data_IF_849664466108
#
_entry.id   IF_849664466108
#
_cell.length_a   1.000
_cell.length_b   1.000
_cell.length_c   1.000
_cell.angle_alpha   90.00
_cell.angle_beta   90.00
_cell.angle_gamma   90.00
#
_symmetry.space_group_name_H-M   'P 1'
#
loop_
_entity.id
_entity.type
_entity.pdbx_description
1 polymer ?
#
# COMPACT_ATOMS: atom_id res chain seq x y z
N UNK A 1 67.77 35.17 32.23
CA UNK A 1 66.32 34.11 32.76
C UNK A 1 65.30 34.17 32.20
N UNK A 2 65.41 33.01 32.16
CA UNK A 2 64.35 32.07 31.22
C UNK A 2 62.61 32.19 31.43
N UNK A 3 61.71 32.48 30.36
CA UNK A 3 60.56 32.42 30.23
C UNK A 3 59.25 32.22 30.86
N UNK A 4 58.33 32.90 30.48
CA UNK A 4 56.90 31.93 30.73
C UNK A 4 56.17 33.13 29.87
N UNK A 5 55.72 32.47 28.33
CA UNK A 5 54.70 32.54 27.68
C UNK A 5 53.53 31.66 28.30
N UNK A 6 52.23 32.15 28.67
CA UNK A 6 51.40 31.83 28.64
C UNK A 6 50.30 31.18 27.46
N UNK A 7 50.67 30.22 27.04
CA UNK A 7 49.69 29.32 25.72
C UNK A 7 48.16 29.19 26.60
N UNK A 8 46.93 30.32 25.78
CA UNK A 8 45.64 29.70 26.29
C UNK A 8 45.18 28.97 24.85
N UNK A 9 44.87 27.64 25.78
CA UNK A 9 44.60 26.36 25.16
C UNK A 9 43.05 26.68 24.82
N UNK A 10 42.34 27.53 23.70
CA UNK A 10 40.79 27.14 23.34
C UNK A 10 40.69 25.64 23.39
N UNK A 11 40.00 25.13 24.46
CA UNK A 11 39.21 23.66 23.87
C UNK A 11 38.32 23.96 23.04
N UNK A 12 38.27 23.27 22.16
CA UNK A 12 37.18 23.78 21.36
C UNK A 12 36.51 22.43 21.19
N UNK A 13 35.35 22.06 22.19
CA UNK A 13 34.21 21.11 22.74
C UNK A 13 33.49 20.92 21.16
N UNK A 14 33.76 19.94 19.56
CA UNK A 14 32.86 19.62 18.75
C UNK A 14 31.69 19.13 19.66
N UNK A 15 30.92 19.81 19.36
CA UNK A 15 29.59 18.85 19.30
C UNK A 15 29.51 18.27 18.66
N UNK A 16 29.99 16.64 18.68
CA UNK A 16 28.85 15.42 17.91
C UNK A 16 28.08 15.52 17.85
N UNK A 17 26.93 16.20 17.30
CA UNK A 17 25.59 15.58 17.44
C UNK A 17 25.34 13.99 16.58
N UNK A 18 25.36 13.73 17.73
CA UNK A 18 25.05 12.13 18.04
C UNK A 18 23.64 11.98 17.17
N UNK A 19 23.86 11.61 15.71
CA UNK A 19 22.23 11.21 15.27
C UNK A 19 21.64 10.16 15.74
N UNK A 20 21.07 10.63 16.20
CA UNK A 20 19.81 9.41 16.50
C UNK A 20 19.30 8.23 15.95
N UNK A 21 19.98 7.06 16.26
CA UNK A 21 19.52 5.75 15.07
C UNK A 21 18.13 6.17 14.89
N UNK A 22 17.46 6.04 13.48
CA UNK A 22 16.19 6.05 13.23
C UNK A 22 15.50 4.56 14.15
N UNK A 23 14.57 4.92 14.45
CA UNK A 23 13.82 3.75 15.35
C UNK A 23 13.19 2.29 14.37
N UNK A 24 13.37 2.55 12.83
CA UNK A 24 13.25 1.68 12.23
C UNK A 24 14.15 0.99 11.46
N UNK A 25 15.44 1.37 12.32
CA UNK A 25 16.85 0.74 11.44
C UNK A 25 16.41 -1.06 11.56
N UNK A 26 17.02 -1.29 10.45
CA UNK A 26 16.73 -2.84 9.69
C UNK A 26 15.37 -3.04 9.31
N UNK A 27 14.65 -2.54 8.97
CA UNK A 27 13.17 -2.14 8.68
C UNK A 27 12.74 -1.18 7.47
N UNK A 28 13.76 -0.40 7.20
CA UNK A 28 13.92 1.16 6.70
C UNK A 28 13.25 1.05 5.59
N UNK A 29 13.09 0.01 4.29
CA UNK A 29 12.19 -0.06 3.58
C UNK A 29 11.07 -0.33 3.74
N UNK A 30 10.34 -1.02 4.66
CA UNK A 30 9.46 -1.04 5.42
C UNK A 30 8.83 0.49 6.25
N UNK A 31 9.39 1.44 6.29
CA UNK A 31 9.08 2.02 7.14
C UNK A 31 9.38 3.84 6.45
N UNK A 32 9.00 3.81 5.00
CA UNK A 32 9.13 4.45 4.02
C UNK A 32 7.39 5.44 4.43
N UNK A 33 7.97 6.73 3.76
CA UNK A 33 6.44 7.24 3.68
C UNK A 33 5.40 6.49 1.95
N UNK A 34 3.88 6.26 2.92
CA UNK A 34 4.02 5.90 1.60
C UNK A 34 3.11 7.10 0.75
N UNK A 35 2.69 6.89 -0.27
CA UNK A 35 2.32 8.17 -1.20
C UNK A 35 0.98 8.38 -0.93
N UNK A 36 0.26 9.45 -1.89
CA UNK A 36 -0.87 9.59 -0.99
C UNK A 36 -2.07 10.55 -2.35
N UNK A 37 -3.04 10.56 -2.34
CA UNK A 37 -3.55 11.21 -3.13
C UNK A 37 -5.04 11.70 -2.66
N UNK A 38 -5.21 13.32 -3.45
CA UNK A 38 -6.16 13.96 -2.84
C UNK A 38 -7.62 13.58 -3.97
N UNK A 39 -8.84 12.73 -3.40
CA UNK A 39 -9.45 12.30 -4.50
C UNK A 39 -10.50 13.15 -4.80
N UNK A 40 -11.00 13.93 -5.85
CA UNK A 40 -12.07 15.06 -6.49
C UNK A 40 -13.45 14.56 -6.44
N UNK A 41 -14.43 15.48 -5.93
CA UNK A 41 -15.84 14.83 -6.03
C UNK A 41 -16.09 15.25 -7.41
N UNK A 42 -17.13 14.68 -8.38
CA UNK A 42 -17.54 14.81 -9.55
C UNK A 42 -19.15 14.97 -9.79
N UNK A 43 -19.70 15.73 -10.61
CA UNK A 43 -20.99 15.95 -10.34
C UNK A 43 -21.68 14.78 -11.64
N UNK A 44 -20.81 14.41 -12.26
CA UNK A 44 -20.71 13.75 -13.74
C UNK A 44 -19.92 12.58 -13.65
N UNK A 45 -20.57 11.23 -13.54
CA UNK A 45 -19.75 10.40 -13.30
C UNK A 45 -19.15 9.77 -15.01
N UNK A 46 -17.71 9.17 -14.74
CA UNK A 46 -17.09 9.08 -16.06
C UNK A 46 -18.25 7.44 -17.11
N UNK A 47 -18.24 7.83 -17.99
CA UNK A 47 -18.29 6.76 -18.82
C UNK A 47 -17.36 5.21 -18.50
N UNK A 48 -17.79 4.53 -18.45
CA UNK A 48 -17.13 2.80 -18.25
C UNK A 48 -17.01 2.55 -19.17
N UNK A 49 -16.04 2.65 -20.30
CA UNK A 49 -15.66 2.24 -21.70
C UNK A 49 -14.10 1.51 -21.79
N UNK A 50 -13.03 1.84 -20.62
CA UNK A 50 -12.04 1.85 -20.66
C UNK A 50 -11.14 2.91 -21.69
N UNK A 51 -12.00 3.79 -22.45
CA UNK A 51 -11.19 5.21 -23.08
C UNK A 51 -11.19 6.09 -22.12
N UNK A 52 -9.56 6.61 -21.48
CA UNK A 52 -9.60 7.96 -20.65
C UNK A 52 -9.59 8.76 -21.48
N UNK A 53 -10.13 9.01 -22.62
CA UNK A 53 -10.60 10.74 -23.23
C UNK A 53 -11.96 11.08 -22.53
N UNK A 54 -12.80 10.23 -21.74
CA UNK A 54 -13.77 11.60 -21.09
C UNK A 54 -12.96 12.44 -20.65
N UNK A 55 -13.62 14.09 -20.95
CA UNK A 55 -13.26 14.86 -20.34
C UNK A 55 -13.58 14.74 -18.97
N UNK A 56 -14.24 14.32 -18.21
CA UNK A 56 -13.88 14.39 -16.84
C UNK A 56 -12.59 13.71 -16.21
N UNK A 57 -11.48 13.04 -16.80
CA UNK A 57 -10.91 12.59 -16.40
C UNK A 57 -9.52 13.44 -16.12
N UNK A 58 -9.95 14.74 -16.59
CA UNK A 58 -8.88 16.02 -16.64
C UNK A 58 -9.37 16.81 -15.64
N UNK A 59 -10.02 16.39 -14.39
CA UNK A 59 -9.78 16.97 -13.14
C UNK A 59 -9.60 16.20 -12.30
N UNK A 60 -9.05 15.31 -12.61
CA UNK A 60 -8.27 14.32 -11.81
C UNK A 60 -6.79 14.43 -12.23
N UNK A 61 -5.82 14.34 -11.10
CA UNK A 61 -4.15 14.57 -11.39
C UNK A 61 -3.75 13.18 -11.70
N UNK A 62 -3.22 12.86 -12.61
CA UNK A 62 -2.22 11.41 -12.82
C UNK A 62 -1.43 11.12 -11.22
N UNK A 63 -1.07 9.94 -10.58
CA UNK A 63 -0.62 9.20 -9.64
C UNK A 63 0.94 9.02 -10.40
N UNK A 64 1.73 9.48 -9.04
CA UNK A 64 3.46 9.03 -9.83
C UNK A 64 3.09 8.00 -10.30
N UNK A 65 3.93 7.75 -11.13
CA UNK A 65 4.53 5.93 -11.38
C UNK A 65 4.96 5.17 -10.86
N UNK A 66 4.35 3.87 -11.32
CA UNK A 66 4.58 2.70 -10.17
C UNK A 66 5.82 2.74 -9.86
N UNK A 67 6.66 2.03 -8.77
CA UNK A 67 7.79 1.32 -8.33
C UNK A 67 7.57 -0.09 -8.14
N UNK A 68 8.58 -0.53 -8.22
CA UNK A 68 9.21 -1.75 -7.55
C UNK A 68 8.62 -2.22 -6.01
N UNK A 69 7.92 -3.33 -6.11
CA UNK A 69 7.26 -3.59 -4.56
C UNK A 69 7.65 -3.45 -3.45
N UNK A 70 9.41 -3.99 -3.55
CA UNK A 70 10.24 -3.27 -2.60
C UNK A 70 11.24 -1.94 -2.35
N UNK A 71 10.38 -0.96 -3.56
CA UNK A 71 11.05 0.03 -3.65
C UNK A 71 12.40 0.49 -4.43
N UNK A 72 13.03 1.38 -3.66
CA UNK A 72 14.12 1.85 -4.76
C UNK A 72 15.17 0.20 -3.95
N UNK A 73 15.17 -0.70 -3.32
CA UNK A 73 15.74 -1.65 -3.43
C UNK A 73 15.65 -2.14 -4.89
N UNK A 74 15.09 -1.90 -5.21
CA UNK A 74 15.21 -2.42 -6.64
C UNK A 74 14.88 -1.70 -7.98
N UNK A 75 15.34 -1.92 -9.55
CA UNK A 75 15.09 -0.87 -10.33
C UNK A 75 13.87 -0.51 -10.72
N UNK A 76 13.52 0.88 -11.33
CA UNK A 76 11.93 1.19 -11.45
C UNK A 76 11.18 0.34 -12.43
N UNK A 77 10.47 0.23 -12.49
CA UNK A 77 9.80 -0.47 -13.62
C UNK A 77 10.17 -0.20 -15.15
N UNK A 78 9.80 -0.77 -16.12
CA UNK A 78 10.43 -0.79 -17.01
C UNK A 78 9.38 -0.16 -18.26
N UNK A 79 7.85 -0.20 -17.95
CA UNK A 79 6.56 0.24 -18.61
C UNK A 79 5.94 0.64 -17.29
N UNK A 80 5.44 2.10 -17.65
CA UNK A 80 5.50 3.39 -17.02
C UNK A 80 3.78 2.77 -16.38
N UNK A 81 3.10 2.99 -15.55
CA UNK A 81 1.92 2.26 -14.99
C UNK A 81 1.38 3.76 -13.95
N UNK A 82 0.59 4.26 -14.73
CA UNK A 82 -0.53 5.85 -13.61
C UNK A 82 -1.71 5.29 -13.61
N UNK A 83 -2.40 6.25 -12.97
CA UNK A 83 -3.67 6.15 -12.45
C UNK A 83 -4.32 7.48 -12.07
N UNK A 84 -5.82 7.97 -12.14
CA UNK A 84 -6.31 8.80 -11.66
C UNK A 84 -7.57 8.10 -11.37
N UNK A 85 -7.89 9.09 -10.15
CA UNK A 85 -8.97 8.90 -9.45
C UNK A 85 -10.28 10.07 -9.22
N UNK A 86 -11.20 9.46 -9.21
CA UNK A 86 -12.60 10.29 -9.38
C UNK A 86 -13.70 9.63 -8.11
N UNK A 87 -14.41 10.33 -7.57
CA UNK A 87 -15.59 10.27 -6.86
C UNK A 87 -17.08 10.49 -7.20
N UNK A 88 -18.58 10.17 -6.45
CA UNK A 88 -19.37 10.90 -6.51
C UNK A 88 -20.02 10.20 -5.38
N UNK A 89 -21.23 10.40 -5.16
CA UNK A 89 -22.15 10.45 -3.65
C UNK A 89 -21.99 8.81 -3.70
N UNK A 90 -22.02 7.85 -4.52
CA UNK A 90 -22.29 6.81 -4.76
C UNK A 90 -21.04 5.88 -5.25
N UNK A 91 -20.52 5.99 -6.12
CA UNK A 91 -19.21 5.60 -6.46
C UNK A 91 -17.94 5.92 -6.31
N UNK A 92 -16.95 5.31 -6.26
CA UNK A 92 -14.79 5.28 -6.42
C UNK A 92 -14.94 4.86 -7.99
N UNK A 93 -14.40 5.85 -8.30
CA UNK A 93 -13.67 6.13 -10.20
C UNK A 93 -12.23 5.72 -10.08
N UNK A 94 -11.77 5.15 -10.83
CA UNK A 94 -10.28 4.62 -10.97
C UNK A 94 -9.84 4.30 -12.57
N UNK A 95 -9.23 5.00 -13.27
CA UNK A 95 -8.71 4.81 -14.28
C UNK A 95 -7.33 4.72 -14.67
N UNK A 96 -6.86 3.84 -15.04
CA UNK A 96 -5.46 3.33 -15.13
C UNK A 96 -5.11 3.32 -16.82
N UNK A 97 -3.88 3.95 -16.90
CA UNK A 97 -2.99 3.68 -17.84
C UNK A 97 -1.78 2.59 -17.65
N UNK A 98 -1.64 1.24 -18.63
CA UNK A 98 -0.77 0.95 -18.60
C UNK A 98 0.37 1.18 -20.00
N UNK A 99 1.67 1.39 -19.86
CA UNK A 99 2.67 1.05 -21.22
C UNK A 99 2.98 -0.71 -21.57
N UNK A 100 2.41 -1.12 -22.49
CA UNK A 100 2.49 -2.73 -22.36
C UNK A 100 2.76 -3.13 -24.40
N UNK A 101 3.97 -3.24 -24.27
CA UNK A 101 4.12 -4.08 -25.49
C UNK A 101 4.38 -5.37 -26.21
N UNK A 102 3.74 -6.03 -25.04
CA UNK A 102 3.16 -7.74 -25.28
C UNK A 102 1.67 -7.86 -24.86
N UNK A 103 0.54 -7.60 -25.47
CA UNK A 103 -0.71 -7.83 -24.82
C UNK A 103 -0.62 -9.06 -24.91
N UNK A 104 -0.83 -9.71 -23.99
CA UNK A 104 -1.45 -11.50 -23.72
C UNK A 104 -2.31 -11.71 -22.89
N UNK A 105 -3.58 -12.22 -22.47
CA UNK A 105 -4.49 -12.77 -21.72
C UNK A 105 -4.97 -14.55 -22.37
N UNK A 106 -4.70 -15.48 -21.33
CA UNK A 106 -5.21 -16.71 -21.58
C UNK A 106 -5.82 -17.22 -20.94
N UNK A 107 -6.50 -16.63 -19.51
CA UNK A 107 -7.27 -16.59 -18.45
C UNK A 107 -8.66 -16.10 -18.88
N UNK A 108 -9.70 -16.79 -18.86
CA UNK A 108 -10.67 -16.09 -19.69
C UNK A 108 -12.04 -16.77 -18.65
N UNK A 109 -11.99 -17.71 -17.73
CA UNK A 109 -13.48 -17.79 -17.17
C UNK A 109 -13.61 -16.95 -15.81
N UNK A 110 -14.64 -17.07 -15.33
CA UNK A 110 -14.75 -15.61 -14.45
C UNK A 110 -13.98 -16.55 -13.14
N UNK A 111 -13.68 -16.02 -12.19
CA UNK A 111 -13.06 -16.00 -11.13
C UNK A 111 -11.54 -17.20 -11.36
N UNK A 112 -10.64 -17.19 -12.53
CA UNK A 112 -9.89 -17.91 -12.77
C UNK A 112 -8.87 -16.50 -11.98
N UNK A 113 -8.01 -17.45 -11.12
CA UNK A 113 -6.78 -16.51 -10.50
C UNK A 113 -6.25 -15.88 -11.12
N UNK A 114 -6.01 -14.35 -11.36
CA UNK A 114 -5.69 -13.61 -12.64
C UNK A 114 -4.33 -13.41 -12.56
N UNK A 115 -3.67 -12.95 -11.61
CA UNK A 115 -2.12 -12.87 -11.77
C UNK A 115 -1.43 -13.84 -12.33
N UNK A 116 -1.85 -15.11 -12.92
CA UNK A 116 -1.14 -15.96 -13.75
C UNK A 116 -1.43 -15.57 -15.23
N UNK A 117 -1.85 -14.30 -15.53
CA UNK A 117 -1.47 -13.46 -16.79
C UNK A 117 -1.35 -12.15 -16.03
N UNK A 118 -0.61 -11.63 -16.61
CA UNK A 118 -0.37 -9.70 -16.70
C UNK A 118 -1.93 -9.23 -16.72
N UNK A 119 -2.14 -8.88 -15.09
CA UNK A 119 -3.01 -8.19 -14.59
C UNK A 119 -2.65 -6.60 -13.89
N UNK A 120 -4.00 -5.97 -13.57
CA UNK A 120 -3.74 -4.86 -12.82
C UNK A 120 -5.06 -5.43 -11.20
N UNK A 121 -4.61 -4.87 -10.08
CA UNK A 121 -4.76 -5.05 -9.16
C UNK A 121 -5.14 -3.52 -8.38
N UNK A 122 -6.44 -3.84 -7.30
CA UNK A 122 -6.50 -2.72 -7.13
C UNK A 122 -6.96 -3.49 -4.98
N UNK A 123 -6.44 -2.32 -4.02
CA UNK A 123 -6.61 -3.00 -2.93
C UNK A 123 -7.46 -1.82 -1.88
N UNK A 124 -8.74 -2.02 -1.11
CA UNK A 124 -9.33 -0.52 -0.24
C UNK A 124 -9.49 -1.70 1.15
N UNK A 125 -8.38 -0.52 2.03
CA UNK A 125 -9.19 -0.74 3.40
C UNK A 125 -9.94 0.47 3.74
N UNK A 126 -11.15 0.79 3.79
CA UNK A 126 -11.73 1.69 4.04
C UNK A 126 -11.70 2.40 5.76
N UNK A 127 -11.46 1.71 6.22
CA UNK A 127 -11.40 2.03 7.58
C UNK A 127 -9.74 2.10 8.46
N UNK A 128 -9.25 1.55 7.71
CA UNK A 128 -7.58 2.19 8.15
C UNK A 128 -7.11 1.60 9.22
N UNK A 129 -7.68 0.45 9.58
CA UNK A 129 -7.41 -0.29 10.75
C UNK A 129 -6.27 -1.43 10.21
N UNK A 130 -5.71 -2.03 9.44
CA UNK A 130 -4.88 -2.52 9.01
C UNK A 130 -5.21 -3.88 8.57
N UNK A 131 -6.29 -4.51 8.51
CA UNK A 131 -6.68 -5.71 9.12
C UNK A 131 -7.42 -6.50 8.13
N UNK A 132 -8.75 -5.81 7.80
CA UNK A 132 -9.56 -6.33 6.63
C UNK A 132 -9.33 -4.84 5.49
N UNK A 133 -10.19 -5.62 4.12
CA UNK A 133 -9.50 -5.52 3.21
C UNK A 133 -10.35 -6.05 1.92
N UNK A 134 -10.61 -5.10 0.78
CA UNK A 134 -10.97 -5.79 -0.81
C UNK A 134 -9.88 -6.05 -1.51
N UNK A 135 -10.00 -6.68 -2.15
CA UNK A 135 -8.99 -6.58 -3.70
C UNK A 135 -9.62 -7.04 -4.67
N UNK A 136 -9.30 -6.29 -6.20
CA UNK A 136 -10.20 -6.75 -7.18
C UNK A 136 -9.22 -6.53 -8.23
N UNK A 137 -8.57 -7.63 -8.99
CA UNK A 137 -7.66 -8.10 -9.73
C UNK A 137 -8.62 -8.03 -11.56
N UNK A 138 -7.64 -7.46 -12.29
CA UNK A 138 -8.17 -7.21 -13.58
C UNK A 138 -7.62 -7.80 -14.96
N UNK A 139 -7.64 -8.78 -15.62
CA UNK A 139 -6.53 -9.15 -16.89
C UNK A 139 -6.84 -7.91 -18.69
N UNK A 140 -6.23 -8.42 -19.15
CA UNK A 140 -6.01 -7.78 -20.37
C UNK A 140 -7.78 -7.91 -21.05
N UNK A 141 -8.21 -8.65 -20.86
CA UNK A 141 -9.33 -8.94 -21.36
C UNK A 141 -10.79 -8.96 -20.18
N UNK A 142 -10.64 -7.82 -19.48
CA UNK A 142 -11.73 -7.76 -18.73
C UNK A 142 -12.23 -8.96 -17.82
N UNK A 143 -11.62 -9.72 -17.71
CA UNK A 143 -11.96 -10.59 -16.96
C UNK A 143 -11.73 -10.13 -14.94
N UNK A 144 -12.28 -10.91 -14.11
CA UNK A 144 -12.23 -9.91 -12.78
C UNK A 144 -11.91 -11.06 -12.11
N UNK A 145 -11.34 -11.37 -11.13
CA UNK A 145 -11.36 -12.17 -9.52
C UNK A 145 -11.15 -10.83 -8.43
N UNK A 146 -11.82 -10.91 -7.83
CA UNK A 146 -12.38 -10.13 -6.60
C UNK A 146 -12.76 -11.06 -4.69
N UNK A 147 -12.06 -10.30 -4.19
CA UNK A 147 -11.70 -11.12 -2.83
C UNK A 147 -12.00 -10.13 -1.24
N UNK A 148 -13.01 -10.19 -0.48
CA UNK A 148 -12.69 -9.81 0.67
C UNK A 148 -12.22 -10.39 1.54
N UNK A 149 -10.58 -9.89 2.34
CA UNK A 149 -10.14 -10.71 3.60
C UNK A 149 -10.02 -10.31 4.74
N UNK A 150 -11.43 -10.73 5.34
CA UNK A 150 -11.95 -10.49 6.68
C UNK A 150 -9.89 -10.65 7.71
N UNK A 151 -8.97 -10.34 7.65
CA UNK A 151 -7.86 -10.57 8.41
C UNK A 151 -6.95 -10.95 7.34
N UNK A 152 -5.54 -10.13 7.11
CA UNK A 152 -4.48 -10.35 6.41
C UNK A 152 -4.22 -11.98 6.46
N UNK A 153 -3.71 -11.95 5.38
CA UNK A 153 -2.94 -13.84 5.20
C UNK A 153 -1.72 -13.90 6.86
N UNK A 154 -0.94 -13.68 7.02
CA UNK A 154 0.19 -13.15 7.82
C UNK A 154 -0.54 -13.34 9.33
N UNK A 155 -2.07 -13.84 9.04
CA UNK A 155 -2.63 -14.06 10.64
C UNK A 155 -3.56 -15.29 10.43
N UNK A 156 -3.27 -15.65 9.28
CA UNK A 156 -4.25 -17.26 9.32
C UNK A 156 -5.60 -16.95 8.18
N UNK A 157 -5.37 -15.55 7.98
CA UNK A 157 -7.15 -15.05 7.14
C UNK A 157 -7.06 -15.82 6.15
N UNK A 158 -8.07 -16.41 5.94
CA UNK A 158 -8.89 -17.09 4.50
C UNK A 158 -9.42 -15.88 3.99
N UNK A 159 -8.95 -15.45 2.13
CA UNK A 159 -10.09 -15.08 1.43
C UNK A 159 -11.04 -15.55 1.60
N UNK A 160 -12.26 -14.44 1.09
CA UNK A 160 -13.69 -14.91 0.89
C UNK A 160 -14.03 -14.48 -0.91
N UNK A 161 -13.62 -15.76 -1.46
CA UNK A 161 -13.17 -15.21 -2.65
C UNK A 161 -15.11 -16.15 -3.50
N UNK A 162 -15.52 -16.24 -2.78
CA UNK A 162 -17.50 -16.05 -3.40
C UNK A 162 -17.72 -15.18 -2.52
N UNK A 163 -17.00 -14.00 -2.51
CA UNK A 163 -17.58 -12.47 -2.69
C UNK A 163 -17.19 -11.97 -3.81
N UNK A 164 -18.24 -11.75 -4.83
CA UNK A 164 -18.31 -10.00 -5.90
C UNK A 164 -18.55 -9.11 -5.30
N UNK A 165 -17.66 -8.03 -6.01
CA UNK A 165 -17.53 -6.53 -5.80
C UNK A 165 -19.52 -6.20 -6.10
N UNK A 166 -20.40 -5.91 -5.84
CA UNK A 166 -21.83 -6.27 -6.31
C UNK A 166 -22.26 -4.53 -6.88
N UNK A 167 -22.40 -4.68 -7.85
CA UNK A 167 -22.89 -3.13 -8.82
C UNK A 167 -21.56 -2.88 -9.16
N UNK A 168 -20.39 -3.33 -9.21
CA UNK A 168 -19.14 -3.11 -9.83
C UNK A 168 -19.04 -2.82 -11.45
N UNK A 169 -18.55 -2.17 -12.21
CA UNK A 169 -18.52 -1.90 -13.75
C UNK A 169 -16.86 -1.96 -13.69
N UNK A 170 -16.12 -2.53 -14.84
CA UNK A 170 -15.18 -2.34 -15.39
C UNK A 170 -15.04 -2.76 -16.62
N UNK A 171 -14.41 -1.78 -17.43
CA UNK A 171 -14.19 -1.58 -18.98
C UNK A 171 -12.60 -1.61 -19.13
N UNK A 172 -12.22 -2.71 -20.37
CA UNK A 172 -10.87 -2.31 -20.82
C UNK A 172 -10.66 -2.14 -22.37
N UNK A 173 -9.62 -1.28 -22.84
CA UNK A 173 -9.25 -1.05 -24.09
C UNK A 173 -8.08 -1.19 -24.24
N UNK A 174 -7.60 -2.10 -25.51
CA UNK A 174 -6.41 -2.47 -25.91
C UNK A 174 -6.12 -1.18 -26.97
N UNK A 175 -4.94 -1.19 -26.88
CA UNK A 175 -4.00 -0.11 -27.54
C UNK A 175 -3.08 -1.20 -28.75
N UNK A 176 -2.61 -2.30 -29.51
CA UNK A 176 -2.83 -2.77 -29.72
C UNK A 176 -3.58 -4.46 -30.28
N UNK A 177 -2.98 -5.69 -30.62
CA UNK A 177 -3.14 -6.80 -31.11
C UNK A 177 -2.97 -7.80 -29.59
N UNK A 178 -3.99 -8.59 -28.87
CA UNK A 178 -4.46 -9.40 -28.14
C UNK A 178 -3.46 -10.49 -28.85
N UNK A 179 -2.64 -11.42 -27.76
CA UNK A 179 -1.94 -12.62 -28.29
C UNK A 179 -1.50 -12.66 -29.46
N UNK A 180 -1.00 -11.56 -29.87
CA UNK A 180 0.11 -11.73 -31.12
C UNK A 180 1.36 -10.97 -31.09
N UNK A 181 2.23 -12.13 -30.49
CA UNK A 181 3.71 -12.09 -30.84
C UNK A 181 4.50 -11.52 -31.83
N UNK A 182 3.77 -10.63 -32.70
CA UNK A 182 4.34 -10.54 -34.35
C UNK A 182 4.53 -9.34 -34.15
N UNK A 183 3.91 -8.29 -33.47
CA UNK A 183 3.61 -6.70 -33.09
C UNK A 183 4.39 -6.53 -32.38
N UNK A 184 4.32 -4.97 -31.78
CA UNK A 184 4.74 -4.59 -30.70
C UNK A 184 3.91 -3.21 -30.56
N UNK A 185 2.76 -3.19 -29.07
CA UNK A 185 1.52 -2.79 -28.79
C UNK A 185 1.89 -2.01 -27.95
N UNK A 186 1.23 -0.94 -27.86
CA UNK A 186 1.56 0.30 -27.05
C UNK A 186 1.05 0.35 -25.50
N UNK A 187 0.10 -0.62 -25.19
CA UNK A 187 -0.61 -0.98 -23.94
C UNK A 187 -1.98 -1.08 -23.50
N UNK A 188 -2.82 -0.89 -22.32
CA UNK A 188 -4.45 -1.09 -22.27
C UNK A 188 -4.67 -0.04 -20.98
N UNK A 189 -5.94 0.32 -21.50
CA UNK A 189 -6.28 1.43 -19.99
C UNK A 189 -7.21 0.58 -19.51
N UNK A 190 -7.45 0.10 -18.26
CA UNK A 190 -8.75 -0.14 -17.60
C UNK A 190 -9.88 1.48 -16.51
N UNK A 191 -10.88 1.75 -16.75
CA UNK A 191 -11.63 1.82 -15.84
C UNK A 191 -12.66 1.06 -14.99
N UNK A 192 -12.68 1.64 -13.77
CA UNK A 192 -13.75 1.50 -13.14
C UNK A 192 -15.19 2.12 -12.68
N UNK A 193 -15.92 1.85 -11.67
CA UNK A 193 -16.93 2.18 -10.95
C UNK A 193 -16.84 1.39 -10.14
N UNK A 194 -16.80 1.52 -8.85
CA UNK A 194 -16.95 0.86 -7.34
C UNK A 194 -17.79 1.21 -6.44
N UNK A 195 -19.08 0.82 -6.58
CA UNK A 195 -20.09 1.65 -5.63
C UNK A 195 -19.29 1.53 -4.25
N UNK A 196 -19.83 2.50 -3.16
CA UNK A 196 -19.38 2.31 -1.77
C UNK A 196 -19.89 1.51 -1.11
N UNK A 197 -21.28 1.05 -1.15
CA UNK A 197 -21.86 0.48 -1.27
C UNK A 197 -21.23 -1.61 -1.28
N UNK A 198 -20.22 -1.67 -2.32
CA UNK A 198 -20.09 -2.87 -2.08
C UNK A 198 -19.02 -2.84 -1.02
N UNK A 199 -17.99 -1.77 -0.92
CA UNK A 199 -16.80 -2.00 0.05
C UNK A 199 -17.18 -1.54 1.64
N UNK A 200 -18.99 -1.89 1.98
CA UNK A 200 -19.60 -1.58 3.35
C UNK A 200 -18.93 -3.33 4.17
N UNK A 201 -19.14 -4.26 3.41
CA UNK A 201 -18.90 -5.67 3.43
C UNK A 201 -18.09 -5.60 4.42
N UNK A 202 -18.32 -5.90 5.87
CA UNK A 202 -17.95 -6.07 6.85
C UNK A 202 -16.85 -4.85 7.60
N UNK A 203 -17.27 -3.53 6.97
CA UNK A 203 -17.27 -2.06 7.72
C UNK A 203 -18.35 -1.40 7.88
N UNK A 204 -18.42 -0.57 8.80
CA UNK A 204 -19.73 0.24 9.49
C UNK A 204 -19.35 1.80 8.89
N UNK A 205 -19.15 1.98 7.30
CA UNK A 205 -19.42 2.96 6.75
C UNK A 205 -20.58 2.87 5.79
N UNK A 206 -20.92 4.62 5.81
CA UNK A 206 -21.59 5.25 4.26
C UNK A 206 -20.67 5.73 3.25
N UNK A 207 -20.85 6.93 2.58
CA UNK A 207 -20.18 7.50 1.35
C UNK A 207 -18.98 8.16 2.28
N UNK A 208 -18.00 8.20 2.13
CA UNK A 208 -16.85 9.06 2.65
C UNK A 208 -17.28 10.30 2.61
N UNK A 209 -17.08 10.96 4.11
CA UNK A 209 -17.06 12.71 3.82
C UNK A 209 -15.67 13.54 3.46
N UNK A 210 -15.78 14.99 4.07
CA UNK A 210 -14.48 16.00 3.69
C UNK A 210 -13.37 15.47 4.14
N UNK A 211 -12.62 15.27 3.88
CA UNK A 211 -11.32 14.75 4.95
C UNK A 211 -10.82 13.39 4.97
N UNK A 212 -11.85 12.69 4.72
CA UNK A 212 -11.33 11.13 5.22
C UNK A 212 -10.83 10.30 4.17
N UNK A 213 -10.05 9.37 5.29
CA UNK A 213 -8.92 8.98 4.77
C UNK A 213 -8.84 7.61 4.98
N UNK A 214 -8.96 6.75 3.30
CA UNK A 214 -8.69 5.15 3.14
C UNK A 214 -7.75 5.18 3.16
N UNK A 215 -7.17 3.71 3.12
CA UNK A 215 -5.75 3.36 2.74
C UNK A 215 -6.30 2.44 1.59
N UNK A 216 -5.60 2.79 0.48
CA UNK A 216 -5.55 1.84 -0.93
C UNK A 216 -3.98 1.98 -1.50
N UNK A 217 -4.32 0.79 -2.14
CA UNK A 217 -3.11 0.68 -3.16
C UNK A 217 -3.35 -0.03 -4.46
N UNK A 218 -2.38 -0.36 -5.37
CA UNK A 218 -2.57 -0.29 -6.33
C UNK A 218 -1.16 -1.73 -6.81
N UNK A 219 -1.30 -2.45 -7.75
CA UNK A 219 -0.52 -3.44 -8.47
C UNK A 219 -0.48 -4.03 -9.97
N UNK A 220 0.73 -4.13 -10.78
CA UNK A 220 0.54 -4.28 -11.51
C UNK A 220 1.23 -5.79 -11.42
N UNK A 221 1.00 -7.21 -11.71
CA UNK A 221 1.39 -8.07 -12.44
C UNK A 221 2.27 -8.58 -13.30
N UNK A 222 3.12 -8.19 -13.45
CA UNK A 222 4.00 -8.11 -15.48
C UNK A 222 4.92 -9.86 -15.09
N UNK A 223 4.51 -10.72 -16.22
CA UNK A 223 5.58 -11.94 -16.26
C UNK A 223 6.40 -11.60 -17.54
N UNK A 224 7.57 -11.84 -17.17
CA UNK A 224 8.56 -11.90 -18.16
C UNK A 224 8.40 -12.98 -19.29
N UNK A 225 8.02 -12.87 -20.24
CA UNK A 225 8.17 -13.98 -21.61
C UNK A 225 8.76 -14.14 -22.48
N UNK A 226 8.24 -15.41 -23.30
CA UNK A 226 9.27 -15.34 -24.50
C UNK A 226 8.46 -15.72 -25.49
N UNK A 227 8.50 -15.77 -26.96
CA UNK A 227 7.63 -15.92 -27.70
C UNK A 227 7.96 -17.82 -28.12
N UNK A 228 6.83 -18.60 -28.06
CA UNK A 228 7.07 -20.00 -28.54
C UNK A 228 6.11 -20.40 -29.47
N UNK A 229 5.93 -20.97 -30.50
CA UNK A 229 4.79 -21.25 -31.36
C UNK A 229 3.83 -20.64 -31.56
N UNK A 230 4.34 -19.77 -31.56
CA UNK A 230 3.49 -18.08 -31.71
C UNK A 230 2.56 -17.53 -30.74
N UNK A 231 2.97 -17.95 -29.40
CA UNK A 231 2.56 -17.42 -27.90
C UNK A 231 3.31 -17.28 -27.19
N UNK A 232 3.00 -16.02 -26.40
CA UNK A 232 3.48 -15.37 -25.25
C UNK A 232 4.13 -17.23 -24.19
N UNK A 233 4.83 -17.37 -23.40
CA UNK A 233 5.33 -18.66 -22.72
C UNK A 233 6.11 -17.75 -21.58
N UNK A 234 5.89 -17.85 -20.26
CA UNK A 234 6.08 -17.18 -19.55
C UNK A 234 8.05 -17.69 -19.22
N UNK A 235 9.19 -17.29 -18.86
CA UNK A 235 10.20 -17.38 -18.63
C UNK A 235 10.02 -18.69 -17.16
N UNK A 236 11.08 -19.68 -17.56
CA UNK A 236 11.12 -20.62 -16.84
C UNK A 236 12.97 -20.70 -16.33
N UNK A 237 13.03 -21.15 -14.97
CA UNK A 237 14.36 -21.40 -14.39
C UNK A 237 14.95 -22.90 -15.27
N UNK A 238 15.82 -22.95 -14.56
CA UNK A 238 17.03 -24.36 -14.99
C UNK A 238 16.10 -26.07 -14.19
N UNK A 239 15.27 -25.74 -13.46
CA UNK A 239 13.95 -26.78 -13.12
C UNK A 239 12.75 -26.52 -13.62
N UNK A 240 12.48 -25.87 -15.08
CA UNK A 240 11.32 -25.81 -15.74
C UNK A 240 10.47 -25.05 -14.87
N UNK A 241 10.43 -24.31 -13.78
CA UNK A 241 9.60 -23.79 -12.76
C UNK A 241 9.14 -22.03 -13.50
N UNK A 242 8.02 -21.52 -13.61
CA UNK A 242 7.95 -20.39 -14.06
C UNK A 242 9.09 -19.15 -13.12
N UNK A 243 9.54 -18.51 -13.31
CA UNK A 243 10.27 -17.34 -12.68
C UNK A 243 9.56 -16.47 -12.67
N UNK A 244 9.10 -15.84 -10.92
CA UNK A 244 8.37 -15.09 -10.36
C UNK A 244 7.90 -14.02 -10.95
N UNK A 245 6.70 -13.39 -11.25
CA UNK A 245 6.44 -12.02 -11.12
C UNK A 245 6.84 -11.49 -11.20
N UNK A 246 6.73 -9.89 -11.22
CA UNK A 246 7.52 -8.65 -11.34
C UNK A 246 5.93 -7.97 -10.59
N UNK A 247 5.87 -7.86 -8.91
CA UNK A 247 5.05 -6.76 -9.04
C UNK A 247 5.30 -5.10 -8.83
N UNK A 248 4.59 -4.71 -9.40
CA UNK A 248 4.82 -2.90 -9.40
C UNK A 248 3.66 -2.20 -9.05
N UNK A 249 3.96 -1.48 -7.71
CA UNK A 249 3.11 -0.49 -7.43
C UNK A 249 3.10 0.80 -7.35
N UNK A 250 1.70 1.02 -7.23
CA UNK A 250 1.80 2.42 -6.99
C UNK A 250 2.21 2.89 -5.36
N UNK A 251 2.38 2.66 -4.49
CA UNK A 251 3.56 2.84 -2.87
C UNK A 251 3.45 1.55 -2.15
N UNK A 252 4.88 1.67 -2.44
CA UNK A 252 5.84 0.57 -2.00
C UNK A 252 5.28 -0.13 -0.71
N UNK A 253 5.31 -1.23 -0.42
CA UNK A 253 5.30 -2.05 1.08
C UNK A 253 6.75 -2.12 1.58
N UNK A 254 7.63 -2.69 0.33
CA UNK A 254 9.23 -2.87 1.03
C UNK A 254 9.09 -3.85 1.34
N UNK A 255 8.36 -4.80 1.04
CA UNK A 255 8.74 -6.97 0.43
C UNK A 255 7.58 -6.58 -0.42
N UNK A 256 7.77 -7.64 -0.90
CA UNK A 256 7.08 -8.89 -1.96
C UNK A 256 6.30 -9.84 -1.12
N UNK A 257 4.93 -8.56 -0.88
CA UNK A 257 3.53 -8.74 -0.24
C UNK A 257 2.80 -7.48 -0.56
N UNK A 258 1.63 -7.65 -1.14
CA UNK A 258 0.60 -6.49 -1.08
C UNK A 258 -0.05 -6.62 0.38
N UNK A 259 -0.21 -7.43 0.61
CA UNK A 259 -1.44 -7.93 2.01
C UNK A 259 -0.48 -7.23 3.21
N UNK A 260 -0.13 -6.49 3.06
CA UNK A 260 0.18 -4.88 4.09
C UNK A 260 -0.28 -3.79 4.26
N UNK A 261 -1.99 -3.95 4.72
CA UNK A 261 -2.65 -2.71 4.23
C UNK A 261 -2.56 -1.19 5.13
N UNK A 262 -1.55 -2.12 5.87
CA UNK A 262 -1.02 -1.10 6.79
C UNK A 262 0.25 0.39 6.00
N UNK A 263 0.88 -0.65 5.39
CA UNK A 263 1.97 0.38 4.68
C UNK A 263 1.18 0.54 3.12
N UNK A 264 -0.04 0.53 2.55
CA UNK A 264 -0.49 1.31 1.37
C UNK A 264 -0.57 3.19 1.09
N UNK A 265 -0.84 3.39 0.11
CA UNK A 265 -1.25 4.73 0.23
C UNK A 265 -2.31 5.07 0.67
N UNK A 266 -2.26 6.73 0.80
CA UNK A 266 -3.28 7.33 1.45
C UNK A 266 -4.47 8.06 0.53
N UNK A 267 -5.32 7.56 0.04
CA UNK A 267 -6.46 8.23 -0.25
C UNK A 267 -7.39 9.28 0.49
N UNK A 268 -7.00 10.65 0.34
CA UNK A 268 -8.26 11.79 1.22
C UNK A 268 -9.23 12.41 0.05
N UNK A 269 -10.64 12.11 0.48
CA UNK A 269 -11.48 12.36 -0.37
C UNK A 269 -11.41 14.14 0.40
N UNK A 270 -12.17 14.94 -0.67
CA UNK A 270 -12.66 15.86 -0.72
C UNK A 270 -13.73 16.20 -1.87
N UNK A 271 -15.40 17.17 -1.13
CA UNK A 271 -15.88 17.64 -2.15
C UNK A 271 -15.93 18.73 -3.26
N UNK A 272 -14.75 18.83 -3.07
CA UNK A 272 -14.28 19.84 -4.41
C UNK A 272 -14.03 18.77 -5.56
N UNK A 273 -14.46 19.73 -6.37
CA UNK A 273 -14.04 19.11 -7.52
C UNK A 273 -12.75 19.11 -8.60
N UNK A 274 -11.53 19.90 -7.32
CA UNK A 274 -10.50 19.78 -7.49
C UNK A 274 -9.49 20.27 -6.33
N UNK A 275 -8.44 19.63 -6.07
CA UNK A 275 -7.79 19.51 -5.00
C UNK A 275 -6.90 20.93 -4.62
N UNK A 276 -6.94 21.78 -5.79
CA UNK A 276 -5.91 23.40 -5.41
C UNK A 276 -6.50 23.74 -4.07
N UNK A 277 -5.12 23.85 -3.47
CA UNK A 277 -5.24 24.33 -2.34
C UNK A 277 -5.11 23.41 -0.64
N UNK A 278 -5.12 22.14 -0.78
CA UNK A 278 -5.90 21.23 -0.29
C UNK A 278 -4.07 20.27 0.24
N UNK A 279 -4.16 20.51 0.81
CA UNK A 279 -2.80 20.09 1.34
C UNK A 279 -3.14 18.43 2.16
N UNK A 280 -2.38 17.54 1.76
CA UNK A 280 -2.68 16.34 2.45
C UNK A 280 -1.55 15.82 3.83
N UNK A 281 -1.87 15.88 4.81
CA UNK A 281 -1.34 15.48 5.97
C UNK A 281 -1.63 14.16 6.74
N UNK A 282 -0.44 13.41 6.80
CA UNK A 282 -0.13 12.09 7.57
C UNK A 282 -1.13 12.18 9.23
N UNK A 283 -2.44 11.78 9.72
CA UNK A 283 -2.83 11.91 10.10
C UNK A 283 -1.94 11.52 11.59
N UNK A 284 -1.61 12.57 12.80
CA UNK A 284 -1.27 12.27 13.55
C UNK A 284 -1.24 10.83 14.48
N UNK A 285 -2.75 10.09 14.58
CA UNK A 285 -2.77 8.76 14.96
C UNK A 285 -1.88 7.67 13.85
N UNK A 286 -1.90 8.15 13.02
CA UNK A 286 -1.11 7.11 11.79
C UNK A 286 0.40 7.25 12.20
N UNK A 287 0.72 8.35 12.52
CA UNK A 287 2.11 8.54 13.05
C UNK A 287 2.58 7.89 14.18
N UNK A 288 1.79 7.75 14.86
CA UNK A 288 1.73 7.10 16.20
C UNK A 288 1.68 5.83 15.91
N UNK A 289 0.69 5.00 15.14
CA UNK A 289 0.60 3.52 14.55
C UNK A 289 2.22 2.90 13.82
N UNK A 290 3.12 3.84 13.42
CA UNK A 290 4.26 3.17 12.91
C UNK A 290 5.08 2.83 13.80
N UNK A 291 5.31 3.38 14.72
CA UNK A 291 5.71 2.87 16.09
C UNK A 291 4.65 1.63 17.23
N UNK A 292 4.14 1.37 17.19
CA UNK A 292 2.79 -0.27 17.50
C UNK A 292 3.53 -0.66 15.97
N UNK A 293 3.24 -0.21 14.48
CA UNK A 293 3.66 -1.46 13.70
C UNK A 293 4.94 -1.75 13.81
N UNK A 294 5.82 -1.12 14.15
CA UNK A 294 7.62 -1.36 14.65
C UNK A 294 7.38 -2.83 15.53
N UNK A 295 6.93 -2.67 16.65
CA UNK A 295 6.70 -2.85 17.67
C UNK A 295 6.19 -5.02 17.34
N UNK A 296 5.05 -4.66 16.69
CA UNK A 296 4.17 -5.42 15.99
C UNK A 296 5.36 -6.44 15.09
N UNK A 297 6.12 -5.94 14.26
CA UNK A 297 6.75 -6.54 13.25
C UNK A 297 7.72 -7.33 13.78
N UNK A 298 8.48 -6.77 14.78
CA UNK A 298 9.36 -7.43 15.83
C UNK A 298 8.97 -8.77 16.51
N UNK A 299 8.04 -8.29 17.38
CA UNK A 299 6.90 -9.35 17.91
C UNK A 299 7.07 -10.72 17.12
N UNK A 300 6.35 -10.63 15.45
CA UNK A 300 6.38 -11.14 14.81
C UNK A 300 7.87 -12.37 14.42
N UNK A 301 8.70 -11.06 14.29
CA UNK A 301 10.37 -11.61 13.86
C UNK A 301 10.40 -12.52 15.66
N UNK A 302 10.31 -12.50 16.66
CA UNK A 302 10.99 -12.71 17.88
C UNK A 302 10.00 -14.14 18.25
N UNK A 303 8.90 -14.13 17.58
CA UNK A 303 7.84 -15.25 18.34
C UNK A 303 8.69 -16.50 17.20
N UNK A 304 8.44 -15.96 15.96
CA UNK A 304 8.79 -16.99 14.66
C UNK A 304 10.48 -18.17 15.63
N UNK A 305 11.51 -17.10 15.46
CA UNK A 305 12.59 -17.51 16.11
C UNK A 305 12.23 -18.53 18.06
N UNK A 306 11.70 -17.86 18.45
CA UNK A 306 11.40 -18.14 20.07
C UNK A 306 10.08 -19.16 20.46
N UNK A 307 9.14 -19.30 19.39
CA UNK A 307 7.37 -19.26 19.87
C UNK A 307 7.56 -18.99 21.28
N UNK A 308 7.61 -17.34 21.28
CA UNK A 308 6.78 -17.18 22.58
C UNK A 308 7.36 -15.66 21.92
N UNK A 309 5.95 -14.47 22.78
CA UNK A 309 6.70 -13.62 22.52
C UNK A 309 7.29 -12.48 23.47
N UNK A 310 7.89 -11.27 23.26
CA UNK A 310 9.01 -10.81 24.00
C UNK A 310 8.18 -10.10 24.96
N UNK A 311 8.82 -10.04 26.26
CA UNK A 311 8.10 -9.44 27.52
C UNK A 311 8.33 -7.80 27.52
N UNK A 312 9.51 -7.38 26.85
CA UNK A 312 9.93 -6.39 27.03
C UNK A 312 10.48 -5.66 25.78
N UNK A 313 11.00 -4.21 25.47
CA UNK A 313 10.85 -3.51 24.15
C UNK A 313 12.96 -4.03 24.31
N UNK A 314 13.08 -4.17 24.69
CA UNK A 314 14.46 -3.85 24.56
C UNK A 314 14.82 -5.44 23.94
N UNK A 315 14.24 -7.09 24.29
CA UNK A 315 14.43 -8.41 23.69
C UNK A 315 13.84 -8.01 22.02
N UNK A 316 13.42 -6.94 21.66
CA UNK A 316 12.61 -6.72 20.70
C UNK A 316 13.85 -6.23 19.92
N UNK A 317 15.07 -5.69 20.42
CA UNK A 317 16.10 -4.92 20.26
C UNK A 317 15.57 -2.94 19.77
N UNK A 318 14.17 -2.55 20.36
CA UNK A 318 14.06 -1.10 20.63
C UNK A 318 14.45 -1.02 21.96
N UNK A 319 15.82 -0.06 21.56
CA UNK A 319 16.58 0.70 22.41
C UNK A 319 16.20 2.08 23.56
N UNK A 320 14.81 2.64 23.35
CA UNK A 320 14.14 3.42 23.94
C UNK A 320 12.20 3.16 23.84
N UNK A 321 11.79 3.50 24.93
CA UNK A 321 10.33 3.65 24.84
C UNK A 321 10.26 5.18 24.51
N UNK A 322 10.63 6.07 24.33
CA UNK A 322 10.13 7.67 23.88
C UNK A 322 10.86 7.99 22.62
N UNK A 323 9.66 8.72 22.22
CA UNK A 323 9.61 9.05 20.66
C UNK A 323 8.74 10.89 20.89
N UNK A 324 9.38 11.48 19.99
CA UNK A 324 9.01 12.49 19.37
C UNK A 324 8.64 12.68 18.30
N UNK A 325 6.61 12.84 18.13
CA UNK A 325 5.84 12.73 17.18
C UNK A 325 4.71 14.00 16.84
N UNK A 326 5.74 14.06 15.50
CA UNK A 326 4.90 15.78 15.20
C UNK A 326 5.19 16.61 16.58
N UNK A 327 6.48 16.67 17.30
CA UNK A 327 7.03 18.01 18.29
C UNK A 327 5.85 17.27 19.53
N UNK A 328 5.46 16.12 19.71
CA UNK A 328 4.89 15.36 21.40
C UNK A 328 5.50 14.74 21.83
N UNK A 329 6.06 14.48 22.93
CA UNK A 329 6.34 13.08 23.27
C UNK A 329 5.55 11.74 23.85
N UNK A 330 6.17 10.91 23.29
CA UNK A 330 4.73 9.86 23.00
C UNK A 330 5.61 8.49 23.59
N UNK A 331 5.15 7.52 24.32
CA UNK A 331 5.48 6.44 25.18
C UNK A 331 5.14 5.20 25.01
N UNK A 332 5.93 4.41 24.53
CA UNK A 332 5.69 2.85 24.28
C UNK A 332 5.63 1.63 25.24
N UNK A 333 4.72 1.05 25.72
CA UNK A 333 5.14 -0.36 26.37
C UNK A 333 4.77 -1.36 25.83
N UNK A 334 4.91 -2.33 26.57
CA UNK A 334 4.40 -3.99 26.29
C UNK A 334 3.95 -4.24 27.19
N UNK A 335 2.92 -5.31 27.08
CA UNK A 335 2.84 -6.31 28.25
C UNK A 335 2.39 -7.48 27.65
N UNK A 336 2.85 -8.43 28.20
CA UNK A 336 2.92 -9.65 27.27
C UNK A 336 3.26 -10.99 28.33
N UNK A 337 2.91 -12.24 27.85
CA UNK A 337 2.63 -13.16 27.90
C UNK A 337 3.57 -14.28 26.70
N UNK A 338 3.69 -15.61 26.85
CA UNK A 338 4.10 -16.31 25.85
C UNK A 338 3.68 -16.46 24.99
N UNK A 339 1.92 -16.07 24.81
CA UNK A 339 1.05 -16.24 24.21
C UNK A 339 0.47 -15.47 23.48
N UNK A 340 0.32 -13.85 23.65
CA UNK A 340 -0.18 -12.94 23.72
C UNK A 340 0.44 -11.40 24.02
N UNK A 341 0.24 -10.65 23.18
CA UNK A 341 0.85 -9.24 24.04
C UNK A 341 -0.19 -7.82 23.65
N UNK A 342 -0.33 -7.27 24.00
CA UNK A 342 -0.65 -5.62 23.88
C UNK A 342 0.33 -4.48 23.91
N UNK A 343 0.63 -3.80 23.02
CA UNK A 343 1.80 -3.02 23.10
C UNK A 343 1.00 -1.44 22.75
N UNK A 344 1.00 -0.47 23.32
CA UNK A 344 0.82 0.93 23.72
C UNK A 344 1.71 1.59 23.03
N UNK A 345 1.01 2.74 23.02
CA UNK A 345 1.43 3.79 22.89
C UNK A 345 0.57 5.01 23.37
N UNK A 346 1.38 5.99 24.41
CA UNK A 346 0.74 6.94 25.09
C UNK A 346 1.66 8.74 24.73
N UNK A 347 0.53 9.40 24.37
CA UNK A 347 1.08 11.20 24.03
C UNK A 347 0.89 11.56 25.52
N UNK A 348 1.73 12.77 25.57
CA UNK A 348 1.75 13.76 26.94
C UNK A 348 0.60 13.85 27.56
N UNK A 349 -0.64 14.08 26.88
CA UNK A 349 -2.10 14.07 26.85
C UNK A 349 -3.07 13.01 27.31
N UNK A 350 -1.94 12.25 27.69
CA UNK A 350 -3.15 10.81 27.88
C UNK A 350 -3.53 10.30 26.87
N UNK A 351 -3.57 10.69 25.71
CA UNK A 351 -4.62 9.26 24.51
C UNK A 351 -3.25 8.28 24.39
N UNK A 352 -4.45 6.77 24.55
CA UNK A 352 -3.72 6.08 24.32
C UNK A 352 -4.03 5.22 23.20
N UNK A 353 -3.27 4.37 21.89
CA UNK A 353 -3.70 3.56 21.17
C UNK A 353 -2.56 2.33 21.52
N UNK A 354 -3.11 1.05 20.98
CA UNK A 354 -2.30 -0.01 21.50
C UNK A 354 -2.91 -0.86 20.17
N UNK A 355 -1.88 -1.60 19.92
CA UNK A 355 -2.20 -2.80 19.05
C UNK A 355 -1.66 -4.32 19.43
N UNK A 356 -2.64 -5.46 19.39
CA UNK A 356 -2.11 -6.72 19.64
C UNK A 356 -1.36 -7.94 19.09
N UNK A 357 -1.63 -8.61 19.00
CA UNK A 357 -0.72 -10.04 18.32
C UNK A 357 -1.59 -10.30 17.34
N UNK A 358 -2.91 -10.09 16.84
CA UNK A 358 -3.64 -9.86 15.66
C UNK A 358 -3.62 -8.78 14.78
N UNK A 359 -2.62 -7.89 15.08
CA UNK A 359 -2.58 -6.57 14.16
C UNK A 359 -3.94 -5.68 14.43
N UNK A 360 -4.71 -6.16 15.53
CA UNK A 360 -5.81 -5.36 15.86
C UNK A 360 -5.25 -3.96 16.48
N UNK A 361 -6.00 -2.66 16.09
CA UNK A 361 -5.63 -1.42 16.41
C UNK A 361 -7.07 -1.21 18.02
N UNK A 362 -6.41 -0.99 18.44
CA UNK A 362 -7.62 -0.15 20.03
C UNK A 362 -7.19 1.41 20.32
N UNK A 363 -8.42 1.96 20.26
CA UNK A 363 -8.12 3.55 20.29
C UNK A 363 -9.41 3.69 21.61
N UNK A 364 -9.19 4.40 22.56
CA UNK A 364 -10.88 4.89 23.65
C UNK A 364 -11.63 5.72 22.49
N UNK A 365 -13.09 5.00 23.17
CA UNK A 365 -13.96 6.11 21.86
C UNK A 365 -14.21 7.07 23.03
N UNK A 366 -13.85 8.46 21.75
CA UNK A 366 -13.79 9.90 22.34
C UNK A 366 -15.39 9.75 22.64
#
# INVERSE_FOLDING_TARGET
>A
MLKQLLCCAALVIAATAAKSQSAFTGMENMFTTPEHYIITHTNKPPVIDGDLNDKIWEQAKWTSSFVDIEGDAKPKPQYNTQLKMLWDDTNLYIAVKMDEPHLWAYLTNHDDIIFHDNDFEFFVDPDNDGRNYFEVEVNQINKIFDLFLPKAYRHAGNALISWDTPGMRSAVKLQGTLNNPKDTDKGWTVEFSVPFKALNFGFNHDKPAEGNIWRINFSRVEWDTKVENGKYVKLKNAEGKDLPERNWVWSAPGLISMHYPERWGYMQFTEKTTDAGITFSVPYTDLQKQYLWLVYYKQMEYYQKNKAYATDLKALGIATAEYTVSGKKNTLSIEATKQQYTATITDDGGSIISINEDGLFKQPKK
#
